data_IF_709137489490
#
_entry.id   IF_709137489490
#
_cell.length_a   1.000
_cell.length_b   1.000
_cell.length_c   1.000
_cell.angle_alpha   90.00
_cell.angle_beta   90.00
_cell.angle_gamma   90.00
#
_symmetry.space_group_name_H-M   'P 1'
#
loop_
_entity.id
_entity.type
_entity.pdbx_description
1 polymer ?
#
# COMPACT_ATOMS: atom_id res chain seq x y z
N UNK A 1 -16.28 53.37 29.54
CA UNK A 1 -15.51 53.58 28.24
C UNK A 1 -14.99 52.43 28.58
N UNK A 2 -13.92 52.55 29.42
CA UNK A 2 -12.67 51.67 29.79
C UNK A 2 -13.30 49.99 30.06
N UNK A 3 -13.96 50.43 30.74
CA UNK A 3 -14.38 48.74 31.09
C UNK A 3 -14.77 47.58 29.65
N UNK A 4 -15.07 48.28 29.05
CA UNK A 4 -16.11 48.04 27.53
C UNK A 4 -14.51 47.12 26.25
N UNK A 5 -13.82 48.45 26.67
CA UNK A 5 -12.25 48.00 25.52
C UNK A 5 -11.43 46.85 26.58
N UNK A 6 -11.59 46.92 28.30
CA UNK A 6 -11.21 45.49 28.52
C UNK A 6 -11.39 44.23 28.24
N UNK A 7 -13.02 44.01 27.95
CA UNK A 7 -13.73 43.26 27.60
C UNK A 7 -13.22 42.71 26.15
N UNK A 8 -12.92 43.66 25.03
CA UNK A 8 -13.16 43.42 23.96
C UNK A 8 -12.07 42.65 23.63
N UNK A 9 -10.95 43.73 24.81
CA UNK A 9 -9.30 43.05 24.39
C UNK A 9 -8.85 41.23 25.24
N UNK A 10 -9.98 41.05 25.77
CA UNK A 10 -10.27 40.00 26.63
C UNK A 10 -10.55 38.67 25.76
N UNK A 11 -12.12 39.27 25.08
CA UNK A 11 -12.40 38.31 24.19
C UNK A 11 -11.55 37.94 22.73
N UNK A 12 -11.33 39.41 22.43
CA UNK A 12 -9.97 39.12 21.40
C UNK A 12 -8.97 38.24 21.80
N UNK A 13 -8.20 37.91 23.22
CA UNK A 13 -7.04 37.46 23.19
C UNK A 13 -7.72 36.48 23.65
N UNK A 14 -8.47 35.58 23.96
CA UNK A 14 -9.32 34.46 23.71
C UNK A 14 -9.24 33.78 22.74
N UNK A 15 -10.21 34.75 22.00
CA UNK A 15 -10.65 34.39 20.79
C UNK A 15 -8.85 33.52 20.29
N UNK A 16 -7.97 34.67 20.06
CA UNK A 16 -6.49 33.91 19.83
C UNK A 16 -5.83 33.06 20.14
N UNK A 17 -6.35 33.25 21.69
CA UNK A 17 -5.09 31.56 22.07
C UNK A 17 -6.42 30.55 21.89
N UNK A 18 -7.74 30.33 21.59
CA UNK A 18 -8.22 28.96 21.20
C UNK A 18 -8.27 28.64 19.59
N UNK A 19 -7.98 29.61 18.93
CA UNK A 19 -7.53 29.52 17.65
C UNK A 19 -6.14 28.82 17.42
N UNK A 20 -5.06 29.33 18.55
CA UNK A 20 -3.43 28.89 18.33
C UNK A 20 -3.79 27.38 19.29
N UNK A 21 -4.49 27.44 20.17
CA UNK A 21 -4.73 25.90 21.11
C UNK A 21 -5.19 24.47 19.74
N UNK A 22 -5.98 25.04 19.53
CA UNK A 22 -6.79 24.43 18.15
C UNK A 22 -5.70 24.21 16.92
N UNK A 23 -4.89 25.17 16.23
CA UNK A 23 -4.22 25.27 15.59
C UNK A 23 -2.88 24.16 15.83
N UNK A 24 -2.34 24.54 17.38
CA UNK A 24 -1.06 23.39 18.00
C UNK A 24 -1.57 21.80 18.35
N UNK A 25 -3.14 21.57 18.49
CA UNK A 25 -3.35 20.33 18.60
C UNK A 25 -3.81 19.39 17.20
N UNK A 26 -3.47 20.30 16.00
CA UNK A 26 -3.73 19.73 14.89
C UNK A 26 -2.15 19.40 14.21
N UNK A 27 -1.31 19.97 14.56
CA UNK A 27 0.16 20.16 14.38
C UNK A 27 0.72 18.97 15.00
N UNK A 28 0.65 18.14 16.17
CA UNK A 28 1.50 17.29 16.93
C UNK A 28 0.68 15.83 17.38
N UNK A 29 -0.62 15.85 16.54
CA UNK A 29 -0.50 13.83 17.13
C UNK A 29 -0.08 13.07 16.12
N UNK A 30 0.79 13.31 14.98
CA UNK A 30 1.40 12.47 13.97
C UNK A 30 3.01 12.14 13.97
N UNK A 31 3.40 13.13 14.28
CA UNK A 31 4.99 12.86 14.74
C UNK A 31 5.52 11.92 15.79
N UNK A 32 4.60 11.29 17.10
CA UNK A 32 5.29 11.03 18.03
C UNK A 32 4.96 9.60 18.23
N UNK A 33 4.06 8.60 16.97
CA UNK A 33 3.43 7.38 17.23
C UNK A 33 5.06 6.47 16.79
N UNK A 34 5.83 6.12 17.70
CA UNK A 34 6.72 5.21 17.53
C UNK A 34 6.61 3.75 16.59
N UNK A 35 5.08 3.39 17.09
CA UNK A 35 4.80 2.44 16.23
C UNK A 35 4.61 2.40 14.90
N UNK A 36 3.73 3.56 14.16
CA UNK A 36 3.94 4.11 12.58
C UNK A 36 5.42 4.42 12.31
N UNK A 37 5.95 4.52 12.54
CA UNK A 37 7.51 4.70 12.07
C UNK A 37 8.20 3.06 11.88
N UNK A 38 7.73 2.54 12.55
CA UNK A 38 8.16 0.99 12.32
C UNK A 38 6.98 0.21 11.32
N UNK A 39 6.17 0.52 11.22
CA UNK A 39 4.89 -0.03 10.22
C UNK A 39 5.29 0.33 9.00
N UNK A 40 6.10 1.94 8.82
CA UNK A 40 6.20 2.51 7.71
C UNK A 40 7.87 1.92 6.99
N UNK A 41 8.72 1.64 7.86
CA UNK A 41 9.55 1.32 7.76
C UNK A 41 9.87 -0.36 6.85
N UNK A 42 8.72 -1.33 7.82
CA UNK A 42 8.49 -2.66 7.66
C UNK A 42 7.88 -2.36 5.90
N UNK A 43 6.74 -1.50 6.05
CA UNK A 43 6.23 -1.57 4.62
C UNK A 43 7.24 -1.53 3.68
N UNK A 44 7.92 -0.11 3.97
CA UNK A 44 9.30 0.41 2.87
C UNK A 44 10.12 -0.85 2.41
N UNK A 45 10.58 -1.90 3.44
CA UNK A 45 11.00 -3.43 3.46
C UNK A 45 10.82 -4.05 2.51
N UNK A 46 9.43 -4.35 2.66
CA UNK A 46 8.82 -5.01 2.12
C UNK A 46 8.57 -5.10 0.74
N UNK A 47 8.27 -3.65 0.59
CA UNK A 47 8.11 -3.58 -1.18
C UNK A 47 9.21 -3.31 -1.62
N UNK A 48 10.52 -2.91 -1.08
CA UNK A 48 11.96 -2.96 -1.98
C UNK A 48 12.37 -4.37 -2.16
N UNK A 49 11.80 -5.44 -0.83
CA UNK A 49 12.50 -6.76 -1.72
C UNK A 49 11.54 -7.37 -2.63
N UNK A 50 9.45 -7.03 -2.02
CA UNK A 50 8.83 -7.57 -3.04
C UNK A 50 9.39 -6.98 -5.10
N UNK A 51 9.95 -5.81 -5.07
CA UNK A 51 10.18 -5.14 -6.30
C UNK A 51 12.03 -5.98 -6.81
N UNK A 52 12.68 -6.59 -5.84
CA UNK A 52 13.84 -6.86 -5.87
C UNK A 52 13.48 -8.41 -6.41
N UNK A 53 12.56 -9.34 -6.00
CA UNK A 53 12.01 -10.51 -6.41
C UNK A 53 11.19 -10.60 -7.19
N UNK A 54 10.64 -9.86 -8.01
CA UNK A 54 9.71 -9.68 -8.69
C UNK A 54 10.38 -9.65 -10.35
N UNK A 55 11.73 -8.50 -10.04
CA UNK A 55 12.70 -8.44 -11.18
C UNK A 55 13.33 -10.51 -11.53
N UNK A 56 13.51 -10.95 -10.33
CA UNK A 56 14.16 -12.16 -10.30
C UNK A 56 13.53 -13.27 -10.74
N UNK A 57 12.29 -13.24 -10.60
CA UNK A 57 11.54 -14.10 -10.73
C UNK A 57 10.47 -13.64 -12.24
N UNK A 58 11.13 -12.45 -12.53
CA UNK A 58 10.27 -12.57 -14.70
C UNK A 58 11.45 -13.33 -15.09
N UNK A 59 12.65 -13.29 -14.57
CA UNK A 59 14.11 -13.53 -15.24
C UNK A 59 13.66 -15.28 -15.48
N UNK A 60 12.90 -15.91 -13.88
CA UNK A 60 13.22 -17.19 -14.05
C UNK A 60 11.89 -17.92 -14.97
N UNK A 61 10.49 -17.55 -14.69
CA UNK A 61 9.86 -17.32 -15.46
C UNK A 61 9.73 -17.37 -16.87
N UNK A 62 10.39 -16.14 -17.37
CA UNK A 62 10.94 -16.56 -19.49
C UNK A 62 11.62 -18.07 -19.77
N UNK A 63 12.88 -17.91 -18.20
CA UNK A 63 13.50 -19.48 -18.62
C UNK A 63 12.52 -20.44 -18.56
N UNK A 64 11.66 -20.26 -17.73
CA UNK A 64 10.99 -21.81 -17.82
C UNK A 64 9.91 -21.69 -18.61
N UNK A 65 9.19 -20.77 -19.46
CA UNK A 65 8.89 -20.74 -21.10
C UNK A 65 9.63 -21.37 -21.90
N UNK A 66 10.28 -21.48 -22.33
CA UNK A 66 11.37 -21.89 -23.26
C UNK A 66 11.87 -20.50 -24.49
N UNK A 67 11.81 -21.23 -25.37
CA UNK A 67 12.31 -20.97 -27.01
C UNK A 67 11.31 -19.13 -27.50
N UNK A 68 10.00 -19.35 -27.09
CA UNK A 68 9.28 -18.32 -27.63
C UNK A 68 8.69 -17.36 -26.25
N UNK A 69 9.46 -17.37 -25.20
CA UNK A 69 8.93 -16.65 -24.12
C UNK A 69 9.48 -15.22 -24.14
N UNK A 70 10.82 -14.62 -25.54
CA UNK A 70 10.61 -13.16 -25.68
C UNK A 70 9.72 -12.95 -26.61
N UNK A 71 8.67 -13.33 -27.39
CA UNK A 71 7.15 -12.99 -27.83
C UNK A 71 6.25 -13.03 -26.94
N UNK A 72 5.86 -14.02 -26.11
CA UNK A 72 4.76 -14.11 -25.25
C UNK A 72 4.72 -12.83 -23.88
N UNK A 73 5.77 -12.85 -23.80
CA UNK A 73 5.75 -12.33 -22.56
C UNK A 73 6.08 -10.19 -22.92
N UNK A 74 5.77 -10.03 -23.85
CA UNK A 74 5.57 -8.72 -24.50
C UNK A 74 3.70 -8.34 -24.81
N UNK A 75 3.20 -9.52 -24.86
CA UNK A 75 1.56 -9.38 -25.18
C UNK A 75 1.24 -8.30 -24.07
N UNK A 76 0.48 -7.36 -24.73
CA UNK A 76 -1.00 -6.55 -23.38
C UNK A 76 -1.55 -7.57 -23.25
N UNK A 77 -1.91 -7.81 -21.83
CA UNK A 77 -3.39 -8.16 -21.66
C UNK A 77 -4.19 -7.66 -21.01
N UNK A 78 -5.77 -8.12 -21.74
CA UNK A 78 -6.52 -7.05 -21.04
C UNK A 78 -7.12 -7.68 -19.08
N UNK A 79 -6.96 -6.62 -18.66
CA UNK A 79 -7.82 -6.72 -16.96
C UNK A 79 -6.77 -6.76 -16.45
N UNK A 80 -5.56 -6.55 -16.41
CA UNK A 80 -4.22 -6.19 -15.57
C UNK A 80 -4.35 -5.08 -14.41
N UNK A 81 -4.16 -4.97 -13.02
CA UNK A 81 -4.37 -4.22 -12.97
C UNK A 81 -3.49 -3.19 -12.52
N UNK A 82 -3.90 -1.59 -13.27
CA UNK A 82 -3.42 -0.27 -13.31
C UNK A 82 -1.97 -0.79 -12.28
N UNK A 83 -1.00 -0.56 -12.73
CA UNK A 83 0.40 -0.29 -12.03
C UNK A 83 0.83 0.83 -10.86
N UNK A 84 0.08 2.31 -11.89
CA UNK A 84 -0.44 3.55 -11.30
C UNK A 84 -0.97 3.60 -9.90
N UNK A 85 -0.21 4.14 -8.55
CA UNK A 85 -1.42 4.99 -7.54
C UNK A 85 -1.59 6.02 -7.78
N UNK A 86 -3.44 5.69 -7.76
CA UNK A 86 -3.68 7.01 -8.11
C UNK A 86 -4.63 7.80 -6.58
N UNK A 87 -5.23 8.62 -6.14
CA UNK A 87 -5.03 9.45 -5.45
C UNK A 87 -4.16 11.25 -5.04
N UNK A 88 -5.20 12.30 -4.66
CA UNK A 88 -4.00 13.43 -4.09
C UNK A 88 -3.68 13.08 -2.95
N UNK A 89 -4.31 12.70 -2.00
CA UNK A 89 -4.16 12.88 -0.63
C UNK A 89 -3.51 12.05 -0.55
N UNK A 90 -2.72 11.50 0.95
CA UNK A 90 -2.07 10.11 1.56
C UNK A 90 -2.83 9.18 1.59
N UNK A 91 -3.85 9.27 2.11
CA UNK A 91 -4.80 8.63 2.69
C UNK A 91 -5.42 7.60 1.31
N UNK A 92 -5.85 8.01 0.14
CA UNK A 92 -6.19 8.09 -0.93
C UNK A 92 -5.45 7.36 -1.65
N UNK A 93 -4.14 7.69 -1.47
CA UNK A 93 -2.73 7.21 -2.18
C UNK A 93 -2.37 5.31 -1.70
N UNK A 94 -2.58 5.39 -0.21
CA UNK A 94 -2.36 4.50 0.42
C UNK A 94 -3.72 3.18 -0.07
N UNK A 95 -4.95 3.54 -0.35
CA UNK A 95 -6.38 3.15 -0.74
C UNK A 95 -5.99 2.48 -2.37
N UNK A 96 -5.32 3.07 -2.96
CA UNK A 96 -5.19 2.82 -4.04
C UNK A 96 -4.05 1.58 -4.38
N UNK A 97 -3.05 1.55 -3.34
CA UNK A 97 -2.32 0.86 -3.32
C UNK A 97 -2.86 -0.67 -2.73
N UNK A 98 -3.42 -0.39 -1.96
CA UNK A 98 -4.14 -1.49 -1.21
C UNK A 98 -5.00 -2.23 -2.36
N UNK A 99 -6.19 -1.53 -3.13
CA UNK A 99 -6.92 -2.20 -4.00
C UNK A 99 -6.21 -2.63 -4.96
N UNK A 100 -5.22 -2.20 -5.39
CA UNK A 100 -3.82 -2.83 -6.64
C UNK A 100 -3.54 -3.90 -5.82
N UNK A 101 -3.44 -4.21 -5.19
CA UNK A 101 -2.76 -5.41 -4.21
C UNK A 101 -3.87 -6.56 -4.34
N UNK A 102 -4.92 -5.92 -4.03
CA UNK A 102 -5.95 -6.96 -3.74
C UNK A 102 -6.32 -7.12 -5.35
N UNK A 103 -6.25 -6.63 -5.90
CA UNK A 103 -6.83 -6.99 -7.52
C UNK A 103 -6.22 -7.96 -8.25
N UNK A 104 -4.78 -7.58 -8.07
CA UNK A 104 -3.32 -8.34 -8.34
C UNK A 104 -3.34 -9.76 -7.97
N UNK A 105 -3.21 -10.22 -6.34
CA UNK A 105 -3.64 -11.50 -5.94
C UNK A 105 -3.84 -12.30 -6.66
N UNK A 106 -5.44 -12.28 -6.71
CA UNK A 106 -6.08 -13.43 -7.39
C UNK A 106 -5.50 -13.79 -9.39
N UNK A 107 -4.73 -12.61 -10.17
CA UNK A 107 -4.18 -12.93 -11.05
C UNK A 107 -3.26 -13.67 -11.11
N UNK A 108 -2.41 -13.45 -10.22
CA UNK A 108 -1.40 -13.50 -9.41
C UNK A 108 -1.20 -15.63 -8.69
N UNK A 109 -2.59 -15.48 -8.36
CA UNK A 109 -2.68 -16.86 -8.14
C UNK A 109 -2.97 -17.94 -9.35
N UNK A 110 -3.84 -17.72 -10.53
CA UNK A 110 -4.17 -18.32 -11.67
C UNK A 110 -2.91 -18.69 -12.17
N UNK A 111 -1.99 -17.67 -12.53
CA UNK A 111 -0.20 -17.75 -12.97
C UNK A 111 0.44 -19.04 -12.38
N UNK A 112 0.23 -18.94 -10.35
CA UNK A 112 0.52 -20.05 -10.09
C UNK A 112 0.24 -21.32 -10.78
N UNK A 113 -1.20 -21.19 -10.12
CA UNK A 113 -1.64 -22.85 -10.99
C UNK A 113 -1.63 -23.07 -12.09
N UNK A 114 -1.68 -22.54 -12.93
CA UNK A 114 -1.54 -22.77 -14.30
C UNK A 114 0.28 -23.26 -14.26
N UNK A 115 1.08 -22.49 -13.89
CA UNK A 115 2.71 -23.56 -14.07
C UNK A 115 2.76 -24.66 -13.32
N UNK A 116 1.57 -24.82 -12.53
CA UNK A 116 1.52 -26.08 -11.30
C UNK A 116 1.48 -27.12 -12.02
N UNK A 117 0.27 -26.54 -13.27
CA UNK A 117 0.21 -27.72 -14.59
C UNK A 117 1.17 -27.97 -15.30
N UNK A 118 2.50 -27.08 -15.83
CA UNK A 118 3.19 -27.35 -16.44
C UNK A 118 4.47 -27.47 -16.21
N UNK A 119 5.02 -27.48 -14.71
CA UNK A 119 6.48 -27.49 -14.53
C UNK A 119 6.14 -29.04 -13.63
N UNK A 120 7.50 -29.01 -13.69
CA UNK A 120 7.59 -30.28 -12.56
C UNK A 120 7.86 -30.01 -10.77
N UNK A 121 7.29 -31.15 -9.67
CA UNK A 121 6.73 -30.23 -9.04
C UNK A 121 8.22 -29.40 -8.25
N UNK A 122 9.27 -30.12 -8.45
CA UNK A 122 10.69 -29.27 -7.84
C UNK A 122 11.16 -28.09 -8.48
N UNK A 123 10.58 -27.94 -9.45
CA UNK A 123 10.84 -26.78 -10.41
C UNK A 123 11.26 -25.40 -9.33
N UNK A 124 11.82 -24.68 -9.66
CA UNK A 124 12.35 -23.31 -8.70
C UNK A 124 11.31 -22.62 -9.27
N UNK A 125 10.51 -21.99 -10.17
CA UNK A 125 9.99 -21.40 -10.47
C UNK A 125 8.90 -21.67 -9.50
N UNK A 126 7.94 -22.81 -9.24
CA UNK A 126 6.73 -22.74 -8.26
C UNK A 126 7.63 -22.71 -7.09
N UNK A 127 8.60 -22.74 -6.32
CA UNK A 127 8.64 -22.41 -5.18
C UNK A 127 8.90 -20.63 -4.90
N UNK A 128 9.43 -19.71 -6.21
CA UNK A 128 9.56 -18.52 -6.09
C UNK A 128 8.20 -18.19 -6.88
N UNK A 129 7.01 -18.27 -7.64
CA UNK A 129 5.77 -17.86 -7.18
C UNK A 129 5.61 -17.91 -6.04
N UNK A 130 5.25 -19.62 -5.13
CA UNK A 130 4.43 -19.36 -3.94
C UNK A 130 4.96 -18.31 -3.40
N UNK A 131 6.68 -18.33 -2.88
CA UNK A 131 7.11 -16.94 -2.20
C UNK A 131 6.72 -15.77 -2.38
N UNK A 132 6.09 -15.22 -3.56
CA UNK A 132 5.94 -13.97 -4.51
C UNK A 132 4.09 -13.89 -3.79
N UNK A 133 3.62 -14.74 -4.03
CA UNK A 133 2.44 -14.70 -3.85
C UNK A 133 2.02 -14.69 -1.94
N UNK A 134 2.66 -15.72 -1.33
CA UNK A 134 2.70 -14.80 0.30
C UNK A 134 3.41 -13.85 0.66
N UNK A 135 3.98 -13.13 -0.17
CA UNK A 135 5.02 -11.54 -0.20
C UNK A 135 3.85 -10.72 -0.31
N UNK A 136 2.80 -11.19 -1.35
CA UNK A 136 1.96 -9.96 -2.00
C UNK A 136 1.07 -9.92 -0.85
N UNK A 137 0.54 -10.94 -0.60
CA UNK A 137 -0.39 -11.28 1.12
C UNK A 137 0.19 -10.15 2.01
N UNK A 138 1.16 -10.71 2.83
CA UNK A 138 1.58 -10.18 3.50
C UNK A 138 1.78 -8.64 3.39
N UNK A 139 1.80 -7.99 2.20
CA UNK A 139 2.41 -6.64 2.26
C UNK A 139 1.27 -6.16 1.51
N UNK A 140 -0.06 -6.77 1.36
CA UNK A 140 -1.57 -6.17 1.61
C UNK A 140 -1.88 -6.09 2.78
N UNK A 141 -2.06 -6.60 3.74
CA UNK A 141 -1.96 -6.41 5.26
C UNK A 141 -1.15 -5.57 5.86
N UNK A 142 0.06 -5.32 5.95
CA UNK A 142 0.61 -4.54 6.38
C UNK A 142 0.02 -3.18 5.36
N UNK A 143 -0.18 -2.77 4.30
CA UNK A 143 -0.77 -1.67 4.01
C UNK A 143 -1.86 -1.66 4.45
N UNK A 144 -2.97 -2.48 4.89
CA UNK A 144 -4.17 -2.33 5.33
C UNK A 144 -3.71 -1.78 7.03
N UNK A 145 -3.12 -2.45 7.77
CA UNK A 145 -2.85 -2.10 8.89
C UNK A 145 -2.08 -0.76 9.07
N UNK A 146 -1.15 -0.16 8.31
CA UNK A 146 -0.82 0.86 8.13
C UNK A 146 -1.54 2.12 7.78
N UNK A 147 -2.42 2.02 6.76
CA UNK A 147 -3.47 2.76 6.76
C UNK A 147 -4.52 2.96 7.68
N UNK A 148 -5.06 1.71 8.64
CA UNK A 148 -5.78 2.20 9.65
C UNK A 148 -5.53 2.83 11.12
N UNK A 149 -3.78 2.72 11.20
CA UNK A 149 -2.91 3.27 12.52
C UNK A 149 -2.69 4.47 11.84
N UNK A 150 -2.82 4.83 10.70
CA UNK A 150 -2.48 6.47 10.37
C UNK A 150 -4.07 7.45 10.10
N UNK A 151 -5.28 6.60 9.84
CA UNK A 151 -6.53 7.01 9.26
C UNK A 151 -7.60 6.21 10.33
N UNK A 152 -7.61 6.18 11.71
CA UNK A 152 -7.95 5.18 12.03
C UNK A 152 -9.69 5.81 12.11
N UNK A 153 -9.88 6.61 11.80
CA UNK A 153 -11.65 7.50 11.36
C UNK A 153 -12.03 7.38 10.14
N UNK A 154 -10.98 6.52 9.29
CA UNK A 154 -11.64 6.81 7.88
C UNK A 154 -11.90 4.90 7.57
N UNK A 155 -13.10 5.16 6.71
CA UNK A 155 -12.87 3.88 5.62
C UNK A 155 -12.10 3.06 5.30
N UNK A 156 -11.64 1.71 5.24
CA UNK A 156 -10.47 1.13 4.46
C UNK A 156 -12.24 0.08 3.36
N UNK A 157 -11.50 0.90 1.95
CA UNK A 157 -12.67 0.11 1.16
C UNK A 157 -12.40 -1.39 1.10
N UNK A 158 -13.68 -2.30 1.31
CA UNK A 158 -14.00 -3.49 1.27
C UNK A 158 -13.02 -3.97 -0.22
N UNK A 159 -12.30 -5.22 -0.40
CA UNK A 159 -12.00 -5.40 -1.65
C UNK A 159 -13.09 -6.02 -2.39
N UNK A 160 -13.24 -5.93 -3.54
CA UNK A 160 -14.47 -6.34 -4.49
C UNK A 160 -14.64 -7.60 -4.04
N UNK A 161 -15.26 -8.03 -3.58
CA UNK A 161 -15.60 -9.55 -3.66
C UNK A 161 -15.43 -10.44 -4.85
N UNK A 162 -14.72 -10.78 -4.89
CA UNK A 162 -14.77 -12.52 -5.83
C UNK A 162 -15.70 -13.56 -5.03
#
# INVERSE_FOLDING_TARGET
>A
MHFQQFTELAATLLSLLLVMAVDSTKTVAASRNQQCGNSLQQTLKLTRLAQKESVDLIKTYKASQGEMSELLCKVSVNNVPDPNISGLEPSEKIVSIYTHLQAFIPHFKRVYEQQTDLQIPTSPLLAELASASARSRNLAALVKSFYQSLFPNLPMPEPAGG
#
